data_IF_162826999355
#
_entry.id   IF_162826999355
#
_cell.length_a   1.000
_cell.length_b   1.000
_cell.length_c   1.000
_cell.angle_alpha   90.00
_cell.angle_beta   90.00
_cell.angle_gamma   90.00
#
_symmetry.space_group_name_H-M   'P 1'
#
loop_
_entity.id
_entity.type
_entity.pdbx_description
1 polymer ?
#
# COMPACT_ATOMS: atom_id res chain seq x y z
N UNK A 1 37.14 -33.07 55.62
CA UNK A 1 38.01 -32.47 56.90
C UNK A 1 37.22 -31.42 57.28
N UNK A 2 36.92 -30.86 58.76
CA UNK A 2 36.61 -29.76 59.38
C UNK A 2 37.44 -28.09 59.36
N UNK A 3 37.54 -27.36 59.96
CA UNK A 3 35.98 -26.61 60.84
C UNK A 3 35.30 -25.21 60.38
N UNK A 4 34.31 -24.81 60.53
CA UNK A 4 33.25 -24.59 61.79
C UNK A 4 34.15 -23.78 62.48
N UNK A 5 33.47 -22.26 62.23
CA UNK A 5 33.57 -21.02 63.60
C UNK A 5 32.36 -20.51 63.70
N UNK A 6 32.03 -20.87 65.16
CA UNK A 6 30.45 -19.45 65.61
C UNK A 6 31.42 -18.33 66.10
N UNK A 7 30.25 -17.53 65.63
CA UNK A 7 30.16 -16.21 66.84
C UNK A 7 28.65 -15.78 66.31
N UNK A 8 28.45 -15.98 67.79
CA UNK A 8 27.47 -15.36 68.06
C UNK A 8 27.42 -12.95 68.63
N UNK A 9 26.44 -12.60 68.22
CA UNK A 9 26.59 -11.19 68.71
C UNK A 9 25.27 -11.08 69.28
N UNK A 10 25.14 -11.05 70.10
CA UNK A 10 23.33 -10.47 70.88
C UNK A 10 23.06 -8.85 70.24
N UNK A 11 21.71 -9.07 70.92
CA UNK A 11 20.95 -7.84 70.79
C UNK A 11 21.11 -6.48 70.67
N UNK A 12 20.56 -5.39 70.10
CA UNK A 12 19.79 -4.55 70.61
C UNK A 12 18.14 -4.14 69.94
N UNK A 13 17.45 -3.92 70.86
CA UNK A 13 15.84 -3.64 70.56
C UNK A 13 15.93 -2.30 70.43
N UNK A 14 15.65 -2.35 68.97
CA UNK A 14 14.52 -0.77 68.66
C UNK A 14 13.34 -0.37 68.79
N UNK A 15 13.25 0.44 69.52
CA UNK A 15 11.72 0.71 70.28
C UNK A 15 10.78 0.52 68.81
N UNK A 16 9.57 0.03 69.43
CA UNK A 16 8.56 0.13 68.48
C UNK A 16 8.02 1.72 68.49
N UNK A 17 7.39 2.37 67.37
CA UNK A 17 6.96 3.02 67.21
C UNK A 17 5.64 3.04 66.84
N UNK A 18 4.49 3.12 67.33
CA UNK A 18 3.12 3.00 66.94
C UNK A 18 2.78 3.87 65.47
N UNK A 19 2.04 2.83 64.62
CA UNK A 19 1.29 3.24 63.64
C UNK A 19 0.63 4.94 63.24
N UNK A 20 1.38 5.61 62.73
CA UNK A 20 0.31 6.94 62.42
C UNK A 20 0.20 6.98 60.94
N UNK A 21 0.08 6.16 60.03
CA UNK A 21 0.21 6.55 58.60
C UNK A 21 -0.85 5.38 57.54
N UNK A 22 -2.00 5.09 57.89
CA UNK A 22 -3.15 4.00 56.94
C UNK A 22 -3.65 4.98 56.12
N UNK A 23 -3.89 6.11 56.31
CA UNK A 23 -4.80 7.27 55.96
C UNK A 23 -4.33 8.02 54.56
N UNK A 24 -3.43 8.20 54.08
CA UNK A 24 -2.31 8.48 53.03
C UNK A 24 -2.58 8.14 52.19
N UNK A 25 -1.86 6.82 51.90
CA UNK A 25 -1.80 5.70 50.84
C UNK A 25 -3.25 5.03 50.14
N UNK A 26 -4.38 5.56 50.80
CA UNK A 26 -5.92 5.50 49.85
C UNK A 26 -5.78 6.51 49.14
N UNK A 27 -5.62 7.85 49.49
CA UNK A 27 -5.79 8.61 48.46
C UNK A 27 -4.63 8.83 47.45
N UNK A 28 -3.66 8.71 47.25
CA UNK A 28 -2.31 8.26 46.15
C UNK A 28 -3.22 7.04 45.25
N UNK A 29 -3.28 6.25 45.78
CA UNK A 29 -4.27 5.03 44.65
C UNK A 29 -5.07 5.38 44.18
N UNK A 30 -6.19 6.18 44.42
CA UNK A 30 -7.62 6.52 44.13
C UNK A 30 -7.16 7.80 42.87
N UNK A 31 -6.09 8.34 43.43
CA UNK A 31 -5.41 9.63 42.28
C UNK A 31 -4.80 8.73 41.24
N UNK A 32 -4.26 8.21 41.18
CA UNK A 32 -3.52 7.42 40.46
C UNK A 32 -4.28 6.67 39.90
N UNK A 33 -5.42 5.73 39.79
CA UNK A 33 -6.43 4.97 39.34
C UNK A 33 -7.33 6.08 37.99
N UNK A 34 -7.78 7.66 38.56
CA UNK A 34 -8.53 8.76 37.71
C UNK A 34 -7.41 9.13 37.00
N UNK A 35 -6.29 9.13 37.18
CA UNK A 35 -5.15 9.48 35.58
C UNK A 35 -4.97 8.55 34.67
N UNK A 36 -4.91 7.27 35.50
CA UNK A 36 -4.75 6.55 34.14
C UNK A 36 -6.18 6.01 33.11
N UNK A 37 -7.52 6.39 33.94
CA UNK A 37 -8.25 6.22 33.58
C UNK A 37 -8.68 7.57 32.64
N UNK A 38 -8.04 8.87 32.98
CA UNK A 38 -7.96 9.79 31.76
C UNK A 38 -6.90 9.75 30.69
N UNK A 39 -5.90 8.95 30.89
CA UNK A 39 -5.22 9.14 29.91
C UNK A 39 -5.52 7.66 28.90
N UNK A 40 -6.11 6.70 29.44
CA UNK A 40 -7.16 5.79 28.33
C UNK A 40 -7.63 6.43 27.65
N UNK A 41 -9.20 7.50 28.11
CA UNK A 41 -9.94 7.69 27.44
C UNK A 41 -8.89 8.84 26.19
N UNK A 42 -8.07 9.48 26.47
CA UNK A 42 -7.60 10.43 25.75
C UNK A 42 -7.22 9.59 24.36
N UNK A 43 -6.36 8.48 24.71
CA UNK A 43 -5.78 7.61 24.01
C UNK A 43 -6.77 7.51 22.90
N UNK A 44 -8.01 6.71 23.21
CA UNK A 44 -8.91 6.28 23.13
C UNK A 44 -9.40 7.21 21.96
N UNK A 45 -10.08 8.08 22.45
CA UNK A 45 -10.07 9.76 21.59
C UNK A 45 -9.20 9.96 19.72
N UNK A 46 -7.89 9.99 20.51
CA UNK A 46 -7.24 9.67 19.26
C UNK A 46 -6.91 8.91 18.25
N UNK A 47 -7.30 7.79 18.67
CA UNK A 47 -7.07 6.64 17.62
C UNK A 47 -8.78 6.80 17.21
N UNK A 48 -9.66 6.85 17.34
CA UNK A 48 -10.99 7.21 16.72
C UNK A 48 -10.83 8.43 15.92
N UNK A 49 -10.11 9.62 16.47
CA UNK A 49 -10.26 10.61 15.06
C UNK A 49 -9.09 10.18 14.29
N UNK A 50 -8.28 9.14 14.59
CA UNK A 50 -6.99 8.86 13.35
C UNK A 50 -7.40 8.00 12.44
N UNK A 51 -8.70 7.13 13.11
CA UNK A 51 -9.06 5.89 11.77
C UNK A 51 -11.10 6.65 11.37
N UNK A 52 -11.09 8.04 12.05
CA UNK A 52 -11.81 8.63 11.17
C UNK A 52 -11.16 9.40 10.09
N UNK A 53 -9.89 10.35 10.29
CA UNK A 53 -9.18 10.66 9.26
C UNK A 53 -9.00 9.65 8.11
N UNK A 54 -8.93 8.00 8.44
CA UNK A 54 -8.40 7.24 7.34
C UNK A 54 -9.51 6.73 6.65
N UNK A 55 -10.53 6.94 6.94
CA UNK A 55 -11.70 6.81 6.31
C UNK A 55 -12.41 8.33 5.19
N UNK A 56 -12.38 9.53 5.54
CA UNK A 56 -12.38 10.26 4.66
C UNK A 56 -11.57 10.36 4.07
N UNK A 57 -10.27 9.90 4.14
CA UNK A 57 -9.34 9.97 2.73
C UNK A 57 -9.20 9.12 2.10
N UNK A 58 -9.74 7.40 2.39
CA UNK A 58 -10.20 6.51 1.45
C UNK A 58 -11.75 7.01 0.75
N UNK A 59 -12.74 7.58 1.69
CA UNK A 59 -13.78 7.92 0.67
C UNK A 59 -13.62 9.23 -0.33
N UNK A 60 -12.94 10.04 -0.12
CA UNK A 60 -12.08 11.13 -0.97
C UNK A 60 -11.81 10.13 -2.41
N UNK A 61 -10.78 8.99 -2.02
CA UNK A 61 -10.12 8.40 -2.88
C UNK A 61 -11.33 7.81 -3.55
N UNK A 62 -12.10 6.81 -3.33
CA UNK A 62 -13.43 6.33 -3.89
C UNK A 62 -14.27 7.34 -4.93
N UNK A 63 -14.29 8.54 -4.00
CA UNK A 63 -15.56 9.27 -4.91
C UNK A 63 -14.64 9.95 -6.25
N UNK A 64 -13.31 10.24 -6.31
CA UNK A 64 -12.70 10.64 -7.18
C UNK A 64 -12.22 9.81 -8.09
N UNK A 65 -12.23 8.36 -8.04
CA UNK A 65 -12.62 7.42 -9.01
C UNK A 65 -13.76 7.21 -9.76
N UNK A 66 -14.64 7.26 -8.61
CA UNK A 66 -16.24 7.35 -8.97
C UNK A 66 -16.72 8.34 -10.87
N UNK A 67 -15.86 9.78 -9.96
CA UNK A 67 -16.63 11.17 -11.36
C UNK A 67 -15.66 10.25 -12.45
N UNK A 68 -14.36 9.83 -11.94
CA UNK A 68 -13.54 9.47 -13.65
C UNK A 68 -14.31 8.42 -14.26
N UNK A 69 -14.89 7.69 -13.57
CA UNK A 69 -15.58 6.08 -13.93
C UNK A 69 -17.05 7.02 -15.07
N UNK A 70 -17.56 7.91 -13.99
CA UNK A 70 -19.01 8.65 -15.03
C UNK A 70 -18.35 9.56 -16.13
N UNK A 71 -17.04 10.13 -15.84
CA UNK A 71 -16.82 10.89 -17.22
C UNK A 71 -16.52 9.80 -18.52
N UNK A 72 -15.39 8.93 -18.32
CA UNK A 72 -15.51 7.89 -19.26
C UNK A 72 -17.22 7.17 -19.69
N UNK A 73 -17.83 6.74 -18.88
CA UNK A 73 -19.23 6.24 -19.38
C UNK A 73 -20.04 7.32 -20.24
N UNK A 74 -19.93 8.65 -19.89
CA UNK A 74 -20.33 10.04 -20.64
C UNK A 74 -19.44 10.18 -22.02
N UNK A 75 -18.64 9.87 -22.23
CA UNK A 75 -17.42 9.93 -23.09
C UNK A 75 -18.24 8.97 -24.22
N UNK A 76 -18.24 7.65 -24.06
CA UNK A 76 -18.70 6.62 -24.45
C UNK A 76 -20.44 6.84 -24.96
N UNK A 77 -21.11 7.15 -24.02
CA UNK A 77 -22.33 7.33 -24.36
C UNK A 77 -22.82 8.11 -25.43
N UNK A 78 -21.55 9.64 -25.44
CA UNK A 78 -21.78 10.62 -26.70
C UNK A 78 -21.73 10.38 -27.95
N UNK A 79 -21.18 8.97 -28.47
CA UNK A 79 -20.77 8.09 -29.57
C UNK A 79 -19.25 9.54 -30.25
N UNK A 80 -18.86 10.60 -29.15
CA UNK A 80 -17.71 10.69 -29.92
C UNK A 80 -17.01 9.73 -29.33
N UNK A 81 -15.98 9.31 -30.57
CA UNK A 81 -15.30 8.03 -30.25
C UNK A 81 -14.11 8.82 -29.40
N UNK A 82 -13.63 8.22 -28.11
CA UNK A 82 -12.83 8.02 -27.46
C UNK A 82 -11.55 8.16 -28.34
N UNK A 83 -11.36 8.78 -29.05
CA UNK A 83 -10.11 8.68 -29.91
C UNK A 83 -9.46 8.85 -28.32
N UNK A 84 -9.05 7.77 -27.61
CA UNK A 84 -7.74 7.12 -27.53
C UNK A 84 -6.94 7.84 -28.14
N UNK A 85 -6.15 9.14 -27.89
CA UNK A 85 -4.86 10.09 -28.43
C UNK A 85 -4.69 9.15 -29.08
N UNK A 86 -4.90 9.93 -30.82
CA UNK A 86 -4.02 9.24 -31.24
C UNK A 86 -2.66 9.58 -30.76
N UNK A 87 -1.46 8.96 -30.32
CA UNK A 87 -0.72 9.45 -28.92
C UNK A 87 -0.15 11.27 -29.58
N UNK A 88 -0.89 11.78 -28.93
CA UNK A 88 0.12 13.21 -29.17
C UNK A 88 0.72 12.96 -29.78
N UNK A 89 1.38 13.25 -30.81
CA UNK A 89 2.32 13.81 -31.15
C UNK A 89 3.22 14.77 -30.42
N UNK A 90 4.25 14.02 -29.84
CA UNK A 90 4.69 15.02 -28.60
C UNK A 90 5.06 16.06 -29.25
N UNK A 91 4.45 17.07 -29.56
CA UNK A 91 5.10 18.15 -29.54
C UNK A 91 5.60 18.42 -28.15
N UNK A 92 7.10 18.06 -28.13
CA UNK A 92 7.45 18.82 -27.16
C UNK A 92 7.67 20.34 -27.11
N UNK A 93 6.36 20.89 -26.43
CA UNK A 93 6.75 22.36 -26.86
C UNK A 93 7.34 22.47 -25.42
N UNK A 94 8.12 22.73 -25.53
CA UNK A 94 9.42 22.91 -24.11
C UNK A 94 8.48 24.15 -22.99
N UNK A 95 8.55 23.36 -21.57
CA UNK A 95 8.56 23.59 -20.89
C UNK A 95 9.91 24.11 -20.25
N UNK A 96 10.09 25.23 -20.49
CA UNK A 96 11.48 25.85 -20.05
C UNK A 96 11.77 25.98 -18.89
N UNK A 97 11.45 25.04 -17.86
CA UNK A 97 11.92 24.74 -16.60
C UNK A 97 13.24 23.86 -16.56
N UNK A 98 14.32 24.61 -16.01
CA UNK A 98 15.94 23.86 -15.83
C UNK A 98 15.98 22.86 -15.37
N UNK A 99 14.59 21.60 -15.31
CA UNK A 99 14.62 20.18 -15.17
C UNK A 99 15.27 19.56 -16.16
N UNK A 100 15.91 18.91 -15.69
CA UNK A 100 16.16 17.82 -16.53
C UNK A 100 14.82 17.04 -17.50
N UNK A 101 14.45 17.14 -18.66
CA UNK A 101 12.93 16.37 -19.20
C UNK A 101 13.36 15.32 -20.02
N UNK A 102 13.22 14.23 -19.12
CA UNK A 102 13.57 12.67 -19.64
C UNK A 102 12.94 12.37 -20.28
N UNK A 103 13.02 12.30 -21.83
CA UNK A 103 11.91 11.88 -22.79
C UNK A 103 10.92 10.25 -22.48
N UNK A 104 10.08 10.47 -22.88
CA UNK A 104 8.89 9.31 -22.32
C UNK A 104 9.47 8.03 -22.85
N UNK A 105 9.95 7.87 -24.18
CA UNK A 105 10.58 7.34 -25.01
C UNK A 105 11.76 6.49 -24.25
N UNK A 106 12.71 7.12 -23.58
CA UNK A 106 13.54 6.77 -22.88
C UNK A 106 13.60 5.84 -21.59
N UNK A 107 12.20 6.48 -20.75
CA UNK A 107 11.80 6.14 -19.53
C UNK A 107 11.25 4.67 -19.96
N UNK A 108 10.17 4.31 -21.37
CA UNK A 108 10.03 3.26 -21.96
C UNK A 108 11.34 2.43 -22.09
N UNK A 109 12.08 2.41 -22.73
CA UNK A 109 13.58 2.02 -23.05
C UNK A 109 14.11 1.36 -21.64
N UNK A 110 14.21 2.00 -20.51
CA UNK A 110 14.81 1.71 -19.27
C UNK A 110 14.03 1.11 -18.76
N UNK A 111 12.42 0.61 -18.74
CA UNK A 111 11.33 -0.14 -18.32
C UNK A 111 11.47 -1.31 -19.16
N UNK A 112 11.57 -1.73 -20.05
CA UNK A 112 12.14 -3.02 -20.46
C UNK A 112 13.15 -4.08 -20.03
N UNK A 113 13.90 -3.38 -19.49
CA UNK A 113 14.98 -4.40 -19.15
C UNK A 113 15.11 -4.14 -17.09
N UNK A 114 14.53 -2.89 -16.55
CA UNK A 114 14.41 -2.85 -15.48
C UNK A 114 13.31 -2.04 -14.61
N UNK A 115 12.35 -2.30 -13.79
CA UNK A 115 11.20 -1.73 -13.14
C UNK A 115 11.92 -0.69 -12.09
N UNK A 116 13.27 -0.37 -12.21
CA UNK A 116 13.83 0.30 -10.65
C UNK A 116 13.11 2.25 -10.84
N UNK A 117 12.68 2.43 -12.60
CA UNK A 117 12.47 3.47 -12.91
C UNK A 117 10.87 3.88 -12.30
N UNK A 118 10.09 2.90 -11.82
CA UNK A 118 8.64 3.27 -11.72
C UNK A 118 8.61 4.00 -10.36
N UNK A 119 9.75 3.88 -9.45
CA UNK A 119 9.48 4.52 -8.29
C UNK A 119 9.74 6.25 -8.35
N UNK A 120 10.88 6.53 -9.36
CA UNK A 120 11.04 7.76 -9.88
C UNK A 120 10.07 8.61 -10.58
N UNK A 121 9.29 7.58 -11.31
CA UNK A 121 7.95 8.61 -11.83
C UNK A 121 6.97 8.58 -11.02
N UNK A 122 6.91 10.23 -10.32
CA UNK A 122 5.86 10.21 -9.28
C UNK A 122 5.22 10.83 -9.56
N UNK A 123 4.37 11.74 -10.68
CA UNK A 123 3.12 11.71 -11.32
C UNK A 123 2.19 10.16 -11.81
N UNK A 124 0.99 10.26 -11.19
CA UNK A 124 0.19 9.19 -11.27
C UNK A 124 -0.20 9.17 -12.73
N UNK A 125 -0.38 10.38 -13.40
CA UNK A 125 -0.86 10.26 -15.05
C UNK A 125 0.09 9.88 -15.86
N UNK A 126 1.27 10.23 -15.39
CA UNK A 126 2.80 9.65 -16.66
C UNK A 126 2.53 8.04 -16.17
N UNK A 127 2.27 7.36 -15.06
CA UNK A 127 2.36 6.17 -14.81
C UNK A 127 1.24 5.46 -15.42
N UNK A 128 -0.24 6.02 -15.50
CA UNK A 128 -0.89 5.53 -15.88
C UNK A 128 -0.59 5.69 -17.36
N UNK A 129 0.02 6.40 -17.88
CA UNK A 129 0.22 6.40 -19.98
C UNK A 129 1.58 5.08 -19.88
N UNK A 130 2.46 5.15 -18.92
CA UNK A 130 3.44 4.30 -18.97
C UNK A 130 2.49 2.47 -19.60
N UNK A 131 1.84 2.44 -18.23
CA UNK A 131 0.71 1.38 -18.35
C UNK A 131 0.06 1.16 -19.49
N UNK A 132 -0.65 1.80 -20.24
CA UNK A 132 -1.46 1.90 -21.19
C UNK A 132 -0.45 1.18 -22.38
N UNK A 133 0.82 2.04 -22.44
CA UNK A 133 1.83 1.36 -23.46
C UNK A 133 1.97 -0.17 -23.31
N UNK A 134 2.17 -0.74 -22.34
CA UNK A 134 2.43 -2.40 -21.88
C UNK A 134 0.78 -2.58 -22.15
N UNK A 135 -0.49 -2.05 -22.20
CA UNK A 135 -1.71 -2.85 -21.92
C UNK A 135 -2.09 -2.85 -23.43
N UNK A 136 -1.44 -1.81 -23.75
CA UNK A 136 -1.99 -1.72 -26.00
C UNK A 136 -0.85 -3.01 -26.27
N UNK A 137 0.35 -3.28 -26.32
CA UNK A 137 1.24 -3.80 -26.27
C UNK A 137 1.11 -5.55 -26.40
N UNK A 138 0.45 -5.90 -24.95
CA UNK A 138 -0.46 -7.28 -24.93
C UNK A 138 -1.51 -6.97 -26.20
N UNK A 139 -2.11 -5.97 -26.07
CA UNK A 139 -3.62 -6.34 -27.12
C UNK A 139 -3.18 -6.55 -28.61
N UNK A 140 -1.97 -6.28 -28.84
CA UNK A 140 -1.62 -5.75 -29.96
C UNK A 140 -0.85 -7.69 -30.09
N UNK A 141 -0.26 -8.16 -29.22
CA UNK A 141 -0.16 -9.88 -28.73
C UNK A 141 -0.85 -11.06 -28.67
N UNK A 142 -2.02 -10.26 -28.74
CA UNK A 142 -3.78 -11.27 -28.83
C UNK A 142 -4.00 -11.39 -27.64
N UNK A 143 -3.58 -10.92 -26.60
CA UNK A 143 -3.70 -10.50 -24.95
C UNK A 143 -4.89 -9.56 -24.54
N UNK A 144 -6.17 -9.88 -23.91
CA UNK A 144 -7.22 -8.97 -23.72
C UNK A 144 -6.86 -8.55 -22.57
N UNK A 145 -6.92 -7.37 -21.94
CA UNK A 145 -6.97 -6.48 -20.61
C UNK A 145 -7.76 -5.51 -20.61
N UNK A 146 -8.80 -5.66 -19.91
CA UNK A 146 -9.84 -5.02 -19.84
C UNK A 146 -10.16 -3.82 -19.06
N UNK A 147 -9.50 -3.53 -17.65
CA UNK A 147 -8.88 -2.86 -16.65
C UNK A 147 -8.24 -2.04 -17.19
N UNK A 148 -8.64 -0.33 -16.47
CA UNK A 148 -7.83 0.61 -16.62
C UNK A 148 -6.62 0.74 -16.10
N UNK A 149 -5.90 1.74 -16.93
CA UNK A 149 -4.29 1.69 -16.47
C UNK A 149 -4.14 2.08 -15.13
N UNK A 150 -5.30 3.38 -14.44
CA UNK A 150 -5.23 3.92 -13.50
C UNK A 150 -5.20 2.62 -12.06
N UNK A 151 -6.09 1.67 -12.46
CA UNK A 151 -6.38 0.63 -11.54
C UNK A 151 -5.20 -0.31 -11.17
N UNK A 152 -3.90 -0.46 -12.72
CA UNK A 152 -2.95 -0.65 -12.58
C UNK A 152 -1.67 -0.46 -12.10
N UNK A 153 -1.93 1.07 -11.62
CA UNK A 153 -0.77 1.90 -11.29
C UNK A 153 -1.18 1.57 -9.56
N UNK A 154 -2.59 1.75 -9.25
CA UNK A 154 -2.92 1.76 -7.53
C UNK A 154 -2.29 0.38 -7.05
N UNK A 155 -2.44 -1.14 -8.19
CA UNK A 155 -2.14 -2.45 -7.88
C UNK A 155 -0.31 -2.58 -8.11
N UNK A 156 0.02 -1.75 -8.88
CA UNK A 156 1.21 -2.14 -8.89
C UNK A 156 2.54 -1.13 -7.85
N UNK A 157 1.34 -0.07 -7.69
CA UNK A 157 2.29 0.72 -6.55
C UNK A 157 2.39 -0.36 -5.08
N UNK A 158 0.71 -0.85 -4.76
CA UNK A 158 0.85 -1.57 -3.59
C UNK A 158 2.01 -2.71 -3.79
N UNK A 159 2.00 -3.47 -4.79
CA UNK A 159 2.86 -4.41 -5.47
C UNK A 159 4.39 -4.15 -5.04
N UNK A 160 4.65 -3.25 -5.49
CA UNK A 160 5.89 -2.43 -5.63
C UNK A 160 6.61 -2.59 -4.19
N UNK A 161 5.68 -1.82 -3.19
CA UNK A 161 5.83 -1.17 -1.69
C UNK A 161 5.72 -2.49 -0.91
N UNK A 162 4.98 -3.49 -1.56
CA UNK A 162 5.04 -4.49 -0.16
C UNK A 162 6.26 -5.55 -0.88
N UNK A 163 6.95 -5.72 -1.94
CA UNK A 163 7.89 -6.11 -2.56
C UNK A 163 8.66 -5.72 -3.99
N UNK A 164 9.58 -4.91 -3.15
CA UNK A 164 10.65 -3.91 -3.85
C UNK A 164 11.52 -5.00 -4.53
N UNK A 165 11.93 -6.33 -4.26
CA UNK A 165 12.32 -7.03 -5.86
C UNK A 165 11.96 -7.25 -6.95
N UNK A 166 10.61 -7.12 -6.81
CA UNK A 166 9.69 -7.08 -8.18
C UNK A 166 10.53 -5.70 -9.57
N UNK A 167 11.55 -4.90 -8.67
CA UNK A 167 11.84 -3.91 -9.41
C UNK A 167 12.87 -4.23 -10.24
N UNK A 168 13.61 -5.66 -10.13
CA UNK A 168 14.90 -6.01 -10.65
C UNK A 168 13.99 -6.54 -12.11
N UNK A 169 12.48 -6.49 -12.57
CA UNK A 169 12.16 -7.51 -13.12
C UNK A 169 11.68 -6.70 -14.00
N UNK A 170 11.81 -6.80 -15.37
CA UNK A 170 11.45 -5.89 -16.69
C UNK A 170 10.13 -5.29 -16.42
N UNK A 171 9.10 -4.47 -17.05
CA UNK A 171 8.26 -3.59 -16.13
C UNK A 171 7.32 -4.61 -16.94
N UNK A 172 6.67 -4.63 -18.44
CA UNK A 172 6.44 -5.62 -18.66
C UNK A 172 5.67 -6.99 -18.00
N UNK A 173 6.82 -7.87 -17.21
CA UNK A 173 6.77 -8.96 -16.29
C UNK A 173 5.48 -8.67 -15.23
N UNK A 174 5.75 -7.43 -14.63
CA UNK A 174 4.67 -6.59 -13.34
C UNK A 174 3.69 -6.42 -13.70
N UNK A 175 3.28 -5.87 -14.96
CA UNK A 175 2.53 -5.55 -15.41
C UNK A 175 1.18 -6.98 -16.20
N UNK A 176 2.15 -8.08 -16.53
CA UNK A 176 1.50 -9.11 -16.84
C UNK A 176 1.31 -10.09 -15.50
N UNK A 177 1.95 -10.10 -14.42
CA UNK A 177 1.53 -10.17 -13.17
C UNK A 177 0.25 -9.61 -12.68
N UNK A 178 0.57 -8.47 -12.33
CA UNK A 178 -0.72 -7.22 -11.88
C UNK A 178 -1.93 -7.73 -12.96
N UNK A 179 -2.37 -7.90 -13.60
CA UNK A 179 -3.54 -8.48 -14.96
C UNK A 179 -3.51 -10.02 -14.22
N UNK A 180 -3.24 -11.03 -13.83
CA UNK A 180 -3.45 -12.32 -13.92
C UNK A 180 -3.91 -12.45 -12.29
N UNK A 181 -3.15 -11.72 -11.60
CA UNK A 181 -3.64 -11.77 -10.35
C UNK A 181 -4.82 -10.73 -10.23
N UNK A 182 -5.34 -9.94 -11.28
CA UNK A 182 -6.89 -9.60 -11.34
C UNK A 182 -7.82 -10.26 -11.97
N UNK A 183 -7.41 -11.26 -12.43
CA UNK A 183 -8.07 -12.50 -13.69
C UNK A 183 -8.68 -11.67 -14.95
N UNK A 184 -7.61 -10.66 -15.31
CA UNK A 184 -7.96 -9.83 -16.25
C UNK A 184 -7.15 -9.82 -17.23
N UNK A 185 -5.91 -10.78 -17.58
CA UNK A 185 -4.98 -11.47 -18.80
C UNK A 185 -5.65 -12.61 -19.14
N UNK A 186 -5.97 -11.91 -20.61
CA UNK A 186 -7.26 -13.17 -21.47
C UNK A 186 -6.16 -13.48 -22.53
N UNK A 187 -5.57 -14.44 -22.43
CA UNK A 187 -4.64 -14.87 -23.85
C UNK A 187 -4.98 -16.14 -24.48
N UNK A 188 -6.57 -16.28 -24.09
CA UNK A 188 -7.92 -17.74 -24.99
C UNK A 188 -7.14 -18.94 -23.89
N UNK A 189 -6.17 -19.36 -22.81
CA UNK A 189 -6.41 -20.13 -21.87
C UNK A 189 -7.07 -19.91 -20.70
N UNK A 190 -7.19 -21.25 -20.27
CA UNK A 190 -7.65 -21.28 -18.86
C UNK A 190 -6.92 -20.17 -17.75
N UNK A 191 -7.43 -19.60 -16.92
CA UNK A 191 -7.12 -18.17 -16.39
C UNK A 191 -6.60 -19.33 -14.80
N UNK A 192 -7.53 -19.79 -14.17
CA UNK A 192 -7.21 -20.46 -13.29
C UNK A 192 -5.95 -21.33 -13.31
N UNK A 193 -5.64 -22.34 -14.25
CA UNK A 193 -4.47 -22.93 -15.19
C UNK A 193 -3.20 -21.82 -14.97
N UNK A 194 -3.54 -20.88 -15.78
CA UNK A 194 -2.56 -19.94 -15.78
C UNK A 194 -1.90 -18.71 -14.49
N UNK A 195 -2.90 -18.25 -13.44
CA UNK A 195 -2.99 -18.00 -12.03
C UNK A 195 -2.13 -18.93 -11.19
N UNK A 196 -2.27 -20.08 -11.53
CA UNK A 196 -1.90 -21.12 -10.41
C UNK A 196 -0.24 -21.19 -11.15
N UNK A 197 -0.18 -21.42 -12.17
CA UNK A 197 1.38 -21.45 -12.57
C UNK A 197 1.96 -20.21 -12.22
N UNK A 198 1.36 -19.20 -12.25
CA UNK A 198 2.37 -18.16 -12.00
C UNK A 198 2.43 -18.01 -10.60
N UNK A 199 1.24 -17.86 -9.94
CA UNK A 199 1.09 -17.48 -8.87
C UNK A 199 1.95 -18.55 -7.51
N UNK A 200 1.56 -20.00 -7.35
CA UNK A 200 1.34 -21.16 -7.06
C UNK A 200 0.34 -21.18 -6.31
N UNK A 201 0.19 -22.11 -5.64
CA UNK A 201 -1.25 -23.30 -5.14
C UNK A 201 -1.70 -22.15 -3.68
N UNK A 202 -0.66 -21.72 -3.06
CA UNK A 202 -1.46 -21.10 -2.14
C UNK A 202 -1.50 -19.42 -2.28
N UNK A 203 -0.57 -18.38 -3.48
CA UNK A 203 -1.18 -17.46 -3.22
C UNK A 203 -2.12 -17.42 -4.33
N UNK A 204 -2.27 -18.27 -5.05
CA UNK A 204 -3.75 -18.36 -5.92
C UNK A 204 -4.95 -18.55 -4.95
N UNK A 205 -5.30 -19.13 -3.89
CA UNK A 205 -5.92 -18.67 -3.11
C UNK A 205 -6.62 -18.16 -2.27
N UNK A 206 -5.20 -17.36 -2.08
CA UNK A 206 -5.40 -16.25 -1.48
C UNK A 206 -6.47 -14.99 -2.29
N UNK A 207 -5.47 -15.02 -3.70
CA UNK A 207 -5.88 -14.36 -4.70
C UNK A 207 -7.53 -14.40 -4.87
N UNK A 208 -7.98 -15.48 -5.45
CA UNK A 208 -8.93 -15.62 -5.44
C UNK A 208 -10.07 -15.28 -3.97
N UNK A 209 -9.85 -15.61 -2.75
CA UNK A 209 -10.45 -15.17 -1.59
C UNK A 209 -10.52 -13.77 -2.12
N UNK A 210 -9.27 -12.65 -1.97
CA UNK A 210 -9.56 -11.85 -2.62
C UNK A 210 -10.74 -11.25 -3.44
N UNK A 211 -10.66 -12.02 -4.45
CA UNK A 211 -11.34 -11.36 -5.14
C UNK A 211 -12.80 -11.86 -5.27
N UNK A 212 -13.05 -12.62 -4.20
CA UNK A 212 -14.60 -13.23 -4.13
C UNK A 212 -14.76 -14.30 -4.90
N UNK A 213 -13.95 -14.77 -5.74
CA UNK A 213 -13.86 -16.38 -6.61
C UNK A 213 -14.01 -17.68 -5.80
#
# INVERSE_FOLDING_TARGET
MRPFIFLIILFLSFAYQPTVQASAVVGVRQQRQAAAQRQAYIQALRERQALQQQIAQQALYQQNFRQQQEFFQQAVRSGQPVSYLEPVGFHSDSFQSGEETIQMSEILSKLEYSSEFWDLVLDPQAKAVIISQYIQWYQQNGVRIQKSAEHYVQLIDTMVYNNRTLLQQPFKNIVKLAAIMEYDFDNGHDKDGLARQFLGDTLYLQNKQRLGL
#
